data_IF_301746814071
#
_entry.id   IF_301746814071
#
_cell.length_a   1.000
_cell.length_b   1.000
_cell.length_c   1.000
_cell.angle_alpha   90.00
_cell.angle_beta   90.00
_cell.angle_gamma   90.00
#
_symmetry.space_group_name_H-M   'P 1'
#
loop_
_entity.id
_entity.type
_entity.pdbx_description
1 polymer ?
#
# COMPACT_ATOMS: atom_id res chain seq x y z
N UNK A 1 8.38 13.56 20.04
CA UNK A 1 7.57 13.59 18.49
C UNK A 1 8.88 14.31 18.08
N UNK A 2 8.68 15.90 18.49
CA UNK A 2 9.44 16.61 17.43
C UNK A 2 10.98 16.72 17.25
N UNK A 3 11.73 16.20 18.71
CA UNK A 3 12.98 16.12 18.59
C UNK A 3 13.07 14.10 18.09
N UNK A 4 12.39 13.52 18.17
CA UNK A 4 12.58 12.31 17.27
C UNK A 4 12.92 12.55 15.62
N UNK A 5 11.57 13.52 15.34
CA UNK A 5 11.39 13.95 13.93
C UNK A 5 12.91 14.52 13.15
N UNK A 6 13.34 15.86 14.19
CA UNK A 6 14.21 16.40 13.70
C UNK A 6 15.74 15.64 13.59
N UNK A 7 16.19 14.67 14.95
CA UNK A 7 16.77 14.14 14.69
C UNK A 7 17.11 12.89 13.56
N UNK A 8 16.44 13.17 12.40
CA UNK A 8 16.51 11.98 11.35
C UNK A 8 16.70 13.49 10.43
N UNK A 9 16.56 14.58 10.65
CA UNK A 9 17.27 15.10 9.60
C UNK A 9 18.81 15.54 10.04
N UNK A 10 19.43 15.78 11.21
CA UNK A 10 20.19 16.23 11.41
C UNK A 10 21.32 14.78 11.14
N UNK A 11 20.58 13.07 11.23
CA UNK A 11 21.55 11.90 11.12
C UNK A 11 21.38 12.18 9.47
N UNK A 12 21.21 12.39 8.86
CA UNK A 12 21.17 12.53 7.51
C UNK A 12 20.58 11.60 6.42
N UNK A 13 19.33 10.95 7.18
CA UNK A 13 18.53 9.95 6.94
C UNK A 13 17.41 10.42 6.08
N UNK A 14 16.83 11.66 6.18
CA UNK A 14 15.73 12.54 5.44
C UNK A 14 16.37 13.57 4.76
N UNK A 15 15.57 13.96 3.21
CA UNK A 15 15.81 15.19 2.72
C UNK A 15 14.32 15.42 2.73
N UNK A 16 13.40 14.91 2.42
CA UNK A 16 12.20 15.61 2.82
C UNK A 16 11.10 14.66 3.58
N UNK A 17 10.32 14.85 4.52
CA UNK A 17 9.52 14.47 5.33
C UNK A 17 8.12 15.20 5.99
N UNK A 18 7.42 14.19 6.11
CA UNK A 18 6.12 14.71 6.81
C UNK A 18 5.33 13.78 7.96
N UNK A 19 5.15 13.94 9.30
CA UNK A 19 4.57 13.67 10.02
C UNK A 19 3.19 13.97 10.80
N UNK A 20 2.35 13.29 10.63
CA UNK A 20 0.89 13.51 10.96
C UNK A 20 0.55 12.46 12.74
N UNK A 21 -0.72 12.53 13.23
CA UNK A 21 -1.02 11.85 14.09
C UNK A 21 -1.85 12.54 14.85
N UNK A 22 -3.07 11.83 15.27
CA UNK A 22 -4.77 12.30 15.83
C UNK A 22 -4.40 10.88 16.85
N UNK A 23 -4.95 11.41 18.18
CA UNK A 23 -5.37 11.25 19.26
C UNK A 23 -6.68 11.52 19.79
N UNK A 24 -7.65 10.10 19.65
CA UNK A 24 -9.22 10.73 20.24
C UNK A 24 -9.82 11.55 19.63
N UNK A 25 -9.27 11.78 18.30
CA UNK A 25 -9.80 12.95 17.58
C UNK A 25 -9.22 13.88 17.25
N UNK A 26 -8.33 14.62 17.91
CA UNK A 26 -7.67 15.53 18.10
C UNK A 26 -6.18 15.52 17.21
N UNK A 27 -5.82 16.38 16.58
CA UNK A 27 -4.15 16.46 15.76
C UNK A 27 -3.91 16.99 16.83
N UNK A 28 -2.63 15.86 17.29
CA UNK A 28 -1.74 15.92 18.71
C UNK A 28 -0.13 16.42 17.32
N UNK A 29 -0.12 15.77 16.64
CA UNK A 29 1.16 15.77 16.01
C UNK A 29 0.77 16.56 14.28
N UNK A 30 1.54 17.28 13.65
CA UNK A 30 1.66 17.74 12.19
C UNK A 30 2.94 18.47 11.99
N UNK A 31 3.99 17.85 11.97
CA UNK A 31 5.00 18.27 11.63
C UNK A 31 5.90 18.03 10.14
N UNK A 32 6.06 19.00 9.51
CA UNK A 32 7.21 18.75 8.07
C UNK A 32 8.57 19.36 8.35
N UNK A 33 9.39 18.78 7.48
CA UNK A 33 10.63 19.90 6.96
C UNK A 33 11.35 19.51 5.87
N UNK A 34 12.23 19.61 5.82
CA UNK A 34 13.25 19.61 4.26
C UNK A 34 12.53 20.09 2.80
N UNK A 35 13.10 19.22 1.97
CA UNK A 35 12.28 19.87 0.65
C UNK A 35 12.02 18.61 0.16
N UNK A 36 11.03 19.16 -1.28
CA UNK A 36 10.55 17.77 -1.62
C UNK A 36 11.16 18.00 -2.87
N UNK A 37 12.20 18.14 -3.46
CA UNK A 37 13.42 17.95 -4.49
C UNK A 37 14.30 17.43 -3.83
N UNK A 38 15.11 16.65 -4.77
CA UNK A 38 16.58 16.17 -4.55
C UNK A 38 17.69 17.55 -4.37
N UNK A 39 16.97 18.63 -5.50
CA UNK A 39 17.88 19.88 -5.58
C UNK A 39 18.28 20.64 -4.27
N UNK A 40 17.08 20.41 -3.36
CA UNK A 40 16.95 20.79 -2.05
C UNK A 40 16.33 22.72 -2.11
N UNK A 41 15.78 22.83 -3.69
CA UNK A 41 15.21 23.85 -4.20
C UNK A 41 14.04 24.54 -3.97
N UNK A 42 12.97 23.21 -3.31
CA UNK A 42 11.56 23.13 -3.01
C UNK A 42 11.03 23.01 -1.93
N UNK A 43 11.38 23.86 -0.75
CA UNK A 43 10.52 23.44 0.18
C UNK A 43 9.42 22.58 0.81
N UNK A 44 9.61 21.83 1.77
CA UNK A 44 8.47 20.95 1.64
C UNK A 44 7.18 21.21 2.95
N UNK A 45 6.01 21.32 2.45
CA UNK A 45 5.54 22.14 2.46
C UNK A 45 3.89 20.95 3.49
N UNK A 46 2.88 21.66 4.35
CA UNK A 46 1.68 20.85 5.15
C UNK A 46 0.79 19.93 4.03
N UNK A 47 1.05 20.30 2.56
CA UNK A 47 0.37 19.99 1.96
C UNK A 47 0.86 19.30 0.70
N UNK A 48 2.62 19.28 0.83
CA UNK A 48 3.04 18.25 -0.14
C UNK A 48 3.05 16.71 -0.39
N UNK A 49 2.57 16.30 -1.42
CA UNK A 49 2.49 15.05 -1.21
C UNK A 49 3.37 14.26 -1.73
N UNK A 50 3.25 13.10 -1.47
CA UNK A 50 4.34 12.18 -1.50
C UNK A 50 4.04 10.76 -1.97
N UNK A 51 4.98 9.93 -2.62
CA UNK A 51 4.11 8.70 -3.22
C UNK A 51 4.31 7.96 -2.29
N UNK A 52 3.48 6.97 -1.94
CA UNK A 52 3.32 6.14 -0.42
C UNK A 52 3.48 4.47 -0.91
N UNK A 53 3.80 3.95 -2.43
CA UNK A 53 3.59 2.81 -3.19
C UNK A 53 2.62 1.61 -2.53
N UNK A 54 2.84 1.04 -1.75
CA UNK A 54 2.23 -0.05 -1.70
C UNK A 54 1.37 0.37 -0.42
N UNK A 55 1.51 1.74 0.57
CA UNK A 55 0.61 2.23 1.33
C UNK A 55 -0.69 2.55 0.80
N UNK A 56 -0.78 2.64 -0.64
CA UNK A 56 -2.14 2.41 -1.68
C UNK A 56 -2.73 1.80 -0.98
N UNK A 57 -2.21 0.60 -0.91
CA UNK A 57 -3.52 -0.94 -0.48
C UNK A 57 -4.31 -0.30 0.57
N UNK A 58 -3.61 0.54 2.04
CA UNK A 58 -4.43 0.72 2.60
C UNK A 58 -5.54 1.44 2.39
N UNK A 59 -5.48 2.23 1.59
CA UNK A 59 -6.96 3.19 1.11
C UNK A 59 -7.65 2.14 0.09
N UNK A 60 -7.21 1.44 -0.90
CA UNK A 60 -7.85 0.54 -1.42
C UNK A 60 -8.89 -0.43 -0.39
N UNK A 61 -8.26 -0.92 0.14
CA UNK A 61 -8.52 -2.15 1.34
C UNK A 61 -9.88 -1.46 1.73
N UNK A 62 -9.79 0.12 2.36
CA UNK A 62 -10.83 0.36 2.92
C UNK A 62 -12.30 0.58 1.91
N UNK A 63 -11.89 1.35 1.07
CA UNK A 63 -13.21 1.30 -0.38
C UNK A 63 -13.69 -0.11 -0.60
N UNK A 64 -13.06 -1.22 -0.43
CA UNK A 64 -13.66 -2.53 -0.97
C UNK A 64 -14.32 -3.40 0.14
N UNK A 65 -13.68 -2.74 1.55
CA UNK A 65 -14.31 -3.35 2.98
C UNK A 65 -15.95 -2.13 3.14
N UNK A 66 -15.58 -1.24 2.63
CA UNK A 66 -17.64 -0.19 2.83
C UNK A 66 -18.38 -1.09 1.72
N UNK A 67 -18.05 -1.96 1.08
CA UNK A 67 -18.69 -2.55 -0.19
C UNK A 67 -19.24 -3.83 0.31
N UNK A 68 -18.23 -4.33 1.03
CA UNK A 68 -18.61 -5.87 1.80
C UNK A 68 -18.76 -5.25 2.89
N UNK A 69 -19.24 -3.86 3.64
CA UNK A 69 -19.83 -4.18 4.82
C UNK A 69 -21.37 -3.52 4.33
N UNK A 70 -21.42 -3.36 3.39
CA UNK A 70 -22.73 -2.59 2.66
C UNK A 70 -23.52 -4.07 2.48
N UNK A 71 -22.78 -5.24 2.14
CA UNK A 71 -23.26 -6.23 1.34
C UNK A 71 -23.22 -6.28 -0.24
N UNK A 72 -22.24 -5.40 -0.86
CA UNK A 72 -22.19 -5.09 -2.53
C UNK A 72 -21.28 -6.34 -3.32
N UNK A 73 -20.26 -6.71 -1.90
CA UNK A 73 -19.15 -7.57 -2.23
C UNK A 73 -19.67 -8.69 -0.79
N UNK A 74 -19.32 -9.81 -1.24
CA UNK A 74 -18.45 -10.98 -0.37
C UNK A 74 -17.13 -11.03 -0.36
N UNK A 75 -16.89 -11.13 0.77
CA UNK A 75 -14.95 -11.87 1.03
C UNK A 75 -15.03 -13.36 0.28
N UNK A 76 -16.16 -14.08 0.83
CA UNK A 76 -16.20 -15.59 0.68
C UNK A 76 -16.77 -15.80 -0.69
N UNK A 77 -17.30 -14.58 -1.47
CA UNK A 77 -17.16 -15.22 -2.81
C UNK A 77 -16.40 -15.25 -3.98
N UNK A 78 -16.53 -15.94 -5.09
CA UNK A 78 -15.46 -16.11 -5.47
C UNK A 78 -15.57 -14.44 -6.70
N UNK A 79 -14.14 -14.29 -6.91
CA UNK A 79 -14.03 -13.26 -8.09
C UNK A 79 -14.19 -13.18 -9.06
N UNK A 80 -14.77 -14.42 -9.60
CA UNK A 80 -15.52 -14.73 -10.65
C UNK A 80 -17.19 -14.22 -10.57
N UNK A 81 -17.66 -14.35 -9.28
CA UNK A 81 -19.06 -13.78 -9.69
C UNK A 81 -19.10 -12.41 -9.96
N UNK A 82 -18.31 -11.61 -10.09
CA UNK A 82 -18.43 -10.36 -10.17
C UNK A 82 -17.64 -10.06 -11.72
N UNK A 83 -16.66 -10.68 -11.83
CA UNK A 83 -15.28 -10.60 -12.89
C UNK A 83 -15.39 -12.27 -13.28
N UNK A 84 -16.80 -12.25 -14.29
CA UNK A 84 -16.63 -14.02 -15.01
C UNK A 84 -15.42 -14.37 -15.68
N UNK A 85 -15.14 -13.47 -16.23
CA UNK A 85 -14.21 -13.93 -17.31
C UNK A 85 -12.30 -14.08 -16.19
N UNK A 86 -12.85 -13.92 -15.28
CA UNK A 86 -11.82 -14.42 -14.19
C UNK A 86 -11.60 -16.12 -13.86
N UNK A 87 -12.72 -16.45 -13.91
CA UNK A 87 -13.04 -17.75 -13.60
C UNK A 87 -11.70 -19.05 -14.48
N UNK A 88 -11.14 -18.26 -15.79
CA UNK A 88 -10.07 -18.99 -16.82
C UNK A 88 -9.05 -19.72 -16.01
N UNK A 89 -8.60 -20.41 -16.42
CA UNK A 89 -7.16 -21.09 -16.20
C UNK A 89 -6.99 -21.48 -14.66
N UNK A 90 -8.12 -22.43 -14.00
CA UNK A 90 -8.25 -22.99 -12.50
C UNK A 90 -8.51 -21.39 -11.44
N UNK A 91 -9.37 -20.67 -11.78
CA UNK A 91 -9.42 -19.71 -11.42
C UNK A 91 -11.34 -19.20 -10.86
N UNK A 92 -11.23 -20.09 -10.66
CA UNK A 92 -12.93 -19.94 -10.29
C UNK A 92 -13.41 -19.96 -9.24
N UNK A 93 -13.13 -20.56 -8.11
CA UNK A 93 -13.05 -20.58 -6.54
C UNK A 93 -12.03 -19.79 -5.90
N UNK A 94 -11.38 -18.94 -6.69
CA UNK A 94 -10.24 -18.45 -6.10
C UNK A 94 -11.41 -16.67 -5.65
N UNK A 95 -11.35 -16.82 -4.03
CA UNK A 95 -12.02 -15.70 -3.61
C UNK A 95 -11.94 -14.29 -3.11
N UNK A 96 -12.16 -13.30 -3.43
CA UNK A 96 -12.04 -11.66 -2.88
C UNK A 96 -11.39 -11.66 -1.12
N UNK A 97 -11.35 -12.79 -0.72
CA UNK A 97 -10.67 -12.74 0.41
C UNK A 97 -9.21 -13.65 0.54
N UNK A 98 -9.05 -14.11 -0.94
CA UNK A 98 -8.02 -14.91 -0.91
C UNK A 98 -6.93 -13.79 -1.03
N UNK A 99 -7.70 -13.00 -2.54
CA UNK A 99 -6.86 -12.01 -2.94
C UNK A 99 -6.16 -10.61 -1.79
N UNK A 100 -7.40 -10.42 -1.30
CA UNK A 100 -6.94 -9.29 -0.14
C UNK A 100 -5.66 -10.22 0.97
N UNK A 101 -6.02 -11.62 1.16
CA UNK A 101 -4.69 -11.60 1.88
C UNK A 101 -3.52 -12.36 1.17
N UNK A 102 -3.80 -12.29 0.31
CA UNK A 102 -2.33 -12.42 -1.06
C UNK A 102 -2.50 -13.62 -1.12
N UNK A 103 -3.16 -14.70 -1.21
CA UNK A 103 -3.06 -16.02 -1.52
C UNK A 103 -3.40 -16.85 -2.57
N UNK A 104 -3.97 -15.53 -3.27
CA UNK A 104 -4.77 -16.68 -4.52
C UNK A 104 -4.05 -17.20 -5.61
N UNK A 105 -2.74 -16.91 -5.60
CA UNK A 105 -1.63 -17.57 -6.53
C UNK A 105 -1.64 -16.21 -7.92
N UNK A 106 -2.21 -15.16 -8.12
CA UNK A 106 -2.12 -14.65 -9.46
C UNK A 106 -1.47 -13.35 -8.85
N UNK A 107 0.20 -13.41 -8.60
CA UNK A 107 1.00 -12.29 -8.50
C UNK A 107 1.67 -11.78 -9.63
N UNK A 108 0.98 -12.14 -11.13
CA UNK A 108 1.50 -11.30 -12.22
C UNK A 108 1.34 -12.44 -13.68
N UNK A 109 1.05 -11.64 -14.61
CA UNK A 109 0.87 -12.73 -15.87
C UNK A 109 2.09 -13.85 -15.92
N UNK A 110 1.43 -14.62 -17.00
CA UNK A 110 2.87 -15.79 -17.53
C UNK A 110 4.08 -15.28 -17.94
N UNK A 111 3.54 -13.80 -18.60
CA UNK A 111 4.27 -12.87 -19.82
C UNK A 111 4.74 -11.43 -19.14
N UNK A 112 6.28 -11.02 -19.70
CA UNK A 112 6.28 -9.63 -18.77
C UNK A 112 5.61 -8.54 -19.30
N UNK A 113 4.56 -7.86 -18.70
CA UNK A 113 4.43 -6.40 -19.72
C UNK A 113 4.77 -5.41 -19.23
N UNK A 114 5.34 -4.66 -20.67
CA UNK A 114 6.01 -3.42 -20.26
C UNK A 114 5.15 -2.24 -19.96
N UNK A 115 5.76 -1.46 -19.95
CA UNK A 115 5.22 0.07 -19.73
C UNK A 115 3.76 0.94 -20.70
N UNK A 116 4.13 0.28 -21.71
CA UNK A 116 2.83 0.92 -22.85
C UNK A 116 1.82 -0.09 -22.48
N UNK A 117 1.86 -1.60 -22.28
CA UNK A 117 1.01 -2.64 -22.07
C UNK A 117 0.09 -2.19 -20.20
N UNK A 118 1.16 -1.89 -19.44
CA UNK A 118 0.66 -1.54 -18.24
C UNK A 118 -0.67 0.09 -18.12
N UNK A 119 -0.19 0.59 -18.56
CA UNK A 119 -1.24 1.79 -19.10
C UNK A 119 -2.28 1.53 -19.66
N UNK A 120 -2.43 0.88 -19.74
CA UNK A 120 -3.56 0.09 -20.60
C UNK A 120 -4.31 -1.17 -19.56
N UNK A 121 -5.56 -0.83 -18.91
CA UNK A 121 -6.23 -1.37 -18.10
C UNK A 121 -6.83 -2.36 -18.48
N UNK A 122 -7.55 -2.38 -19.53
CA UNK A 122 -8.34 -3.46 -20.25
C UNK A 122 -7.24 -4.57 -20.12
N UNK A 123 -6.41 -3.92 -20.92
CA UNK A 123 -5.17 -4.71 -21.62
C UNK A 123 -4.51 -5.72 -20.41
N UNK A 124 -4.43 -5.35 -19.21
CA UNK A 124 -4.01 -5.91 -17.62
C UNK A 124 -4.97 -6.57 -17.80
N UNK A 125 -6.21 -6.41 -17.06
CA UNK A 125 -7.31 -6.99 -16.66
C UNK A 125 -7.59 -8.46 -17.79
N UNK A 126 -7.49 -8.25 -19.36
CA UNK A 126 -7.66 -9.62 -19.44
C UNK A 126 -6.30 -10.44 -19.80
N UNK A 127 -5.13 -10.37 -19.44
CA UNK A 127 -4.04 -10.39 -19.17
C UNK A 127 -4.24 -11.38 -17.90
N UNK A 128 -4.75 -10.52 -16.41
CA UNK A 128 -4.52 -11.48 -15.57
C UNK A 128 -6.03 -12.43 -15.58
N UNK A 129 -6.98 -12.14 -16.38
CA UNK A 129 -8.16 -13.44 -16.37
C UNK A 129 -7.40 -13.90 -17.20
N UNK A 130 -6.58 -14.01 -18.26
CA UNK A 130 -6.29 -15.64 -18.97
C UNK A 130 -4.89 -16.12 -17.62
N UNK A 131 -4.07 -15.33 -17.06
CA UNK A 131 -3.02 -16.17 -16.30
C UNK A 131 -3.55 -17.16 -15.69
N UNK A 132 -2.59 -18.18 -15.83
CA UNK A 132 -2.49 -19.31 -14.63
C UNK A 132 -2.32 -18.60 -13.43
N UNK A 133 -2.69 -19.42 -12.04
CA UNK A 133 -1.98 -18.95 -10.74
C UNK A 133 -0.78 -19.72 -10.97
N UNK A 134 0.24 -18.75 -9.93
CA UNK A 134 1.77 -19.25 -9.22
C UNK A 134 1.62 -20.02 -9.03
N UNK A 135 0.67 -20.76 -7.84
CA UNK A 135 0.33 -21.81 -7.36
C UNK A 135 -1.14 -21.99 -6.56
N UNK A 136 -1.17 -23.42 -6.66
CA UNK A 136 -2.40 -23.51 -6.29
C UNK A 136 -3.31 -22.56 -5.17
N UNK A 137 -4.22 -21.89 -5.66
CA UNK A 137 -5.16 -21.04 -4.64
C UNK A 137 -5.45 -21.33 -3.72
N UNK A 138 -4.90 -20.57 -2.61
CA UNK A 138 -5.44 -20.77 -1.12
C UNK A 138 -4.09 -21.44 -0.33
N UNK A 139 -3.19 -22.02 -1.05
CA UNK A 139 -2.11 -23.08 -0.63
C UNK A 139 -1.17 -22.80 0.10
N UNK A 140 -0.77 -21.29 -0.52
CA UNK A 140 0.49 -20.75 -0.25
C UNK A 140 0.04 -18.88 0.02
N UNK A 141 1.10 -17.85 0.40
CA UNK A 141 0.76 -16.80 0.34
C UNK A 141 1.74 -16.41 -0.37
N UNK A 142 1.98 -15.28 -0.83
CA UNK A 142 2.64 -14.27 -2.21
C UNK A 142 2.31 -13.11 -2.42
N UNK A 143 3.53 -12.05 -1.78
CA UNK A 143 2.72 -10.74 -1.99
C UNK A 143 2.28 -10.48 -3.65
N UNK A 144 1.25 -9.98 -3.79
CA UNK A 144 0.37 -9.07 -4.58
C UNK A 144 0.93 -7.81 -4.62
N UNK A 145 1.97 -7.42 -5.64
CA UNK A 145 2.48 -6.17 -5.02
C UNK A 145 1.95 -5.38 -6.22
N UNK A 146 1.55 -5.67 -7.36
CA UNK A 146 0.68 -4.75 -8.33
C UNK A 146 -0.52 -5.50 -9.09
N UNK A 147 -0.98 -6.70 -8.69
CA UNK A 147 -1.72 -7.58 -9.26
C UNK A 147 -3.11 -6.85 -7.81
N UNK A 148 -2.50 -6.91 -6.72
CA UNK A 148 -3.80 -6.52 -6.00
C UNK A 148 -4.99 -5.42 -6.29
N UNK A 149 -4.11 -4.28 -6.74
CA UNK A 149 -4.57 -3.48 -7.26
C UNK A 149 -5.44 -3.62 -8.52
N UNK A 150 -5.02 -3.78 -9.18
CA UNK A 150 -5.66 -4.61 -10.54
C UNK A 150 -6.77 -5.21 -10.25
N UNK A 151 -7.07 -6.56 -9.30
CA UNK A 151 -8.01 -7.42 -9.60
C UNK A 151 -9.10 -6.99 -8.59
N UNK A 152 -8.74 -6.14 -7.08
CA UNK A 152 -9.77 -5.78 -6.82
C UNK A 152 -10.20 -4.57 -7.03
N UNK A 153 -9.23 -3.68 -7.81
CA UNK A 153 -10.33 -2.48 -8.85
C UNK A 153 -11.02 -2.60 -9.40
N UNK A 154 -10.98 -3.87 -10.73
CA UNK A 154 -11.68 -4.46 -11.92
C UNK A 154 -13.48 -5.00 -11.17
N UNK A 155 -13.02 -5.17 -9.73
CA UNK A 155 -13.97 -5.89 -9.30
C UNK A 155 -15.35 -4.75 -8.64
N UNK A 156 -14.13 -3.91 -8.24
CA UNK A 156 -14.94 -2.46 -7.49
C UNK A 156 -15.19 -1.58 -9.23
N UNK A 157 -14.79 -1.69 -10.12
CA UNK A 157 -15.28 -0.99 -11.51
C UNK A 157 -16.37 -1.47 -11.69
N UNK A 158 -16.44 -2.78 -11.64
CA UNK A 158 -17.97 -3.47 -12.21
C UNK A 158 -18.86 -3.76 -11.28
N UNK A 159 -18.62 -3.55 -9.86
CA UNK A 159 -19.97 -3.66 -8.90
C UNK A 159 -20.51 -2.07 -9.20
N UNK A 160 -19.69 -1.00 -8.87
CA UNK A 160 -19.80 0.50 -8.37
C UNK A 160 -19.93 1.08 -10.02
N UNK A 161 -19.78 0.98 -10.66
CA UNK A 161 -19.65 2.05 -12.04
C UNK A 161 -18.15 2.88 -11.59
N UNK A 162 -17.88 3.01 -10.33
CA UNK A 162 -16.55 4.19 -10.46
C UNK A 162 -15.12 3.33 -10.70
N UNK A 163 -13.92 4.33 -10.66
CA UNK A 163 -12.95 3.53 -10.06
C UNK A 163 -12.45 3.72 -9.08
N UNK A 164 -11.54 2.78 -8.23
CA UNK A 164 -11.35 3.13 -6.83
C UNK A 164 -10.71 4.36 -6.43
N UNK A 165 -10.27 5.37 -7.03
CA UNK A 165 -9.83 6.71 -7.38
C UNK A 165 -10.59 7.39 -6.81
N UNK A 166 -11.71 7.46 -8.35
CA UNK A 166 -12.71 8.28 -8.30
C UNK A 166 -14.11 8.43 -6.80
N UNK A 167 -14.16 6.96 -6.36
CA UNK A 167 -14.90 5.88 -5.01
C UNK A 167 -13.97 7.38 -3.83
N UNK A 168 -12.68 6.29 -3.98
CA UNK A 168 -12.13 7.35 -2.65
C UNK A 168 -11.66 9.07 -2.78
N UNK A 169 -11.28 9.84 -3.92
CA UNK A 169 -12.10 11.02 -4.01
C UNK A 169 -13.21 11.31 -3.24
N UNK A 170 -14.37 10.92 -3.89
CA UNK A 170 -15.82 11.29 -3.20
C UNK A 170 -16.20 10.87 -2.14
N UNK A 171 -16.13 9.49 -1.98
CA UNK A 171 -17.05 9.62 -1.09
C UNK A 171 -15.62 9.26 1.03
N UNK A 172 -14.52 9.58 0.55
CA UNK A 172 -13.77 9.34 1.70
C UNK A 172 -13.00 11.16 1.58
N UNK A 173 -11.77 11.45 0.55
CA UNK A 173 -11.04 12.24 0.96
C UNK A 173 -11.64 13.58 0.71
N UNK A 174 -12.55 13.99 -0.12
CA UNK A 174 -13.48 15.32 0.24
C UNK A 174 -14.14 15.37 1.26
N UNK A 175 -14.94 14.85 1.43
CA UNK A 175 -15.85 14.86 2.77
C UNK A 175 -14.93 14.70 4.20
N UNK A 176 -13.38 14.10 3.89
CA UNK A 176 -12.77 14.23 5.64
C UNK A 176 -11.48 15.55 5.37
N UNK A 177 -11.78 15.97 4.46
CA UNK A 177 -10.60 17.32 3.79
C UNK A 177 -9.49 16.58 3.25
N UNK A 178 -9.04 15.54 3.43
CA UNK A 178 -7.93 14.41 3.49
C UNK A 178 -7.42 14.96 2.08
N UNK A 179 -6.03 15.11 2.21
CA UNK A 179 -5.06 15.42 0.74
C UNK A 179 -4.37 13.68 0.33
N UNK A 180 -5.23 12.58 -0.74
CA UNK A 180 -5.14 11.30 -0.27
C UNK A 180 -5.98 10.81 -2.46
N UNK A 181 -4.91 10.89 -2.56
CA UNK A 181 -5.40 10.62 -4.20
C UNK A 181 -4.32 8.92 -4.83
N UNK A 182 -5.76 8.74 -5.21
CA UNK A 182 -5.06 7.63 -6.16
C UNK A 182 -5.58 8.19 -7.71
N UNK A 183 -4.54 8.16 -8.62
CA UNK A 183 -4.63 9.28 -10.13
C UNK A 183 -5.04 10.29 -9.68
N UNK A 184 -3.69 11.11 -9.66
CA UNK A 184 -3.96 12.93 -9.30
C UNK A 184 -3.90 13.40 -10.68
N UNK A 185 -4.86 14.56 -10.34
CA UNK A 185 -4.94 15.17 -11.62
C UNK A 185 -3.23 15.95 -11.95
N UNK A 186 -2.96 16.17 -13.47
CA UNK A 186 -1.66 16.92 -13.79
C UNK A 186 -1.73 18.46 -12.94
N UNK A 187 -2.20 18.90 -12.72
CA UNK A 187 -3.16 20.23 -12.70
C UNK A 187 -2.42 20.30 -10.88
N UNK A 188 -2.47 19.20 -10.32
CA UNK A 188 -1.91 19.09 -8.73
C UNK A 188 -0.69 18.63 -8.43
N UNK A 189 0.25 18.09 -9.92
CA UNK A 189 0.80 17.39 -9.36
C UNK A 189 2.48 18.70 -9.32
N UNK A 190 2.37 19.13 -9.28
CA UNK A 190 3.46 20.61 -8.78
C UNK A 190 3.71 20.44 -7.25
N UNK A 191 2.56 19.71 -6.64
CA UNK A 191 2.81 19.69 -5.22
C UNK A 191 2.92 18.32 -4.83
N UNK A 192 3.51 17.65 -6.01
CA UNK A 192 4.32 16.52 -5.52
C UNK A 192 5.90 16.31 -5.06
N UNK A 193 6.23 15.68 -4.55
CA UNK A 193 7.88 15.00 -3.79
C UNK A 193 8.50 14.58 -4.93
N UNK A 194 9.24 14.68 -5.22
CA UNK A 194 10.63 13.66 -6.40
C UNK A 194 10.46 12.44 -5.31
N UNK A 195 10.75 11.36 -6.26
CA UNK A 195 11.10 9.88 -5.26
C UNK A 195 12.88 10.00 -5.52
N UNK A 196 13.45 10.03 -4.38
CA UNK A 196 14.76 10.17 -4.24
C UNK A 196 15.56 8.48 -3.42
N UNK A 197 15.71 7.41 -4.79
CA UNK A 197 16.25 6.57 -3.71
C UNK A 197 17.61 6.45 -4.05
N UNK A 198 18.01 5.90 -2.43
CA UNK A 198 19.61 4.99 -2.23
C UNK A 198 20.10 4.26 -3.33
N UNK A 199 21.07 4.18 -3.59
CA UNK A 199 21.61 3.27 -4.50
C UNK A 199 21.47 1.73 -3.74
N UNK A 200 21.13 1.33 -2.76
CA UNK A 200 21.00 0.06 -2.67
C UNK A 200 19.62 -0.14 -2.58
N UNK A 201 18.39 0.42 -2.99
CA UNK A 201 17.51 0.27 -3.63
C UNK A 201 17.50 0.09 -5.00
N UNK A 202 18.24 0.77 -5.19
CA UNK A 202 17.99 0.86 -6.85
C UNK A 202 18.69 -0.36 -7.37
N UNK A 203 19.85 -0.67 -6.80
CA UNK A 203 19.88 -1.86 -7.26
C UNK A 203 19.64 -3.22 -6.54
N UNK A 204 18.83 -3.11 -5.77
CA UNK A 204 17.62 -4.43 -5.57
C UNK A 204 17.07 -4.38 -6.24
N UNK A 205 16.22 -3.26 -6.94
CA UNK A 205 15.42 -3.35 -8.31
C UNK A 205 16.01 -3.91 -9.16
N UNK A 206 17.15 -3.50 -9.34
CA UNK A 206 17.93 -3.90 -10.55
C UNK A 206 18.50 -5.37 -10.56
N UNK A 207 18.74 -5.71 -9.56
CA UNK A 207 19.21 -7.50 -9.59
C UNK A 207 17.79 -8.06 -9.37
N UNK A 208 16.66 -7.83 -9.16
CA UNK A 208 15.26 -8.43 -9.81
C UNK A 208 14.92 -8.51 -10.89
N UNK A 209 15.77 -7.95 -11.95
CA UNK A 209 15.52 -8.38 -13.34
C UNK A 209 16.78 -8.72 -14.01
N UNK A 210 17.30 -8.87 -13.30
CA UNK A 210 18.70 -9.38 -13.72
C UNK A 210 19.17 -10.51 -14.37
N UNK A 211 17.84 -11.76 -13.78
CA UNK A 211 17.79 -13.63 -14.45
C UNK A 211 16.92 -13.24 -15.62
N UNK A 212 16.13 -12.28 -15.83
CA UNK A 212 15.26 -12.23 -16.75
C UNK A 212 13.75 -12.59 -16.15
N UNK A 213 12.75 -12.75 -16.80
CA UNK A 213 11.08 -12.72 -16.32
C UNK A 213 11.00 -14.73 -16.21
N UNK A 214 10.49 -14.96 -14.85
CA UNK A 214 10.58 -16.17 -14.52
C UNK A 214 9.21 -16.83 -16.02
N UNK A 215 9.50 -18.51 -15.69
CA UNK A 215 8.83 -19.48 -16.07
C UNK A 215 7.87 -20.15 -15.08
N UNK A 216 8.75 -20.11 -13.91
CA UNK A 216 8.87 -20.64 -12.91
C UNK A 216 9.07 -20.68 -11.39
N UNK A 217 8.19 -20.13 -10.59
CA UNK A 217 8.42 -19.90 -9.04
C UNK A 217 10.08 -20.74 -8.44
N UNK A 218 10.70 -21.77 -9.04
CA UNK A 218 11.68 -22.28 -8.81
C UNK A 218 13.05 -21.91 -9.36
N UNK A 219 12.97 -21.47 -10.58
CA UNK A 219 13.60 -21.13 -11.52
C UNK A 219 14.92 -20.25 -10.35
N UNK A 220 15.01 -19.05 -9.26
CA UNK A 220 15.52 -18.69 -8.69
C UNK A 220 15.04 -18.04 -7.32
N UNK A 221 15.30 -17.22 -6.25
CA UNK A 221 15.25 -17.34 -4.83
C UNK A 221 14.69 -15.68 -5.31
N UNK A 222 14.37 -15.45 -6.29
CA UNK A 222 13.61 -13.71 -6.29
C UNK A 222 12.75 -13.76 -7.48
N UNK A 223 12.27 -15.39 -8.22
CA UNK A 223 11.15 -15.47 -9.22
C UNK A 223 10.03 -14.84 -9.09
N UNK A 224 9.20 -15.06 -7.41
CA UNK A 224 8.09 -14.42 -7.03
C UNK A 224 7.94 -13.12 -7.42
N UNK A 225 9.07 -12.49 -7.23
CA UNK A 225 9.48 -10.74 -6.76
C UNK A 225 9.28 -10.38 -8.08
N UNK A 226 10.21 -11.18 -8.86
CA UNK A 226 10.26 -10.62 -10.86
C UNK A 226 9.12 -10.64 -11.42
N UNK A 227 8.37 -11.86 -10.87
CA UNK A 227 7.02 -11.61 -11.44
C UNK A 227 6.02 -10.78 -10.97
N UNK A 228 5.83 -10.82 -9.59
CA UNK A 228 5.42 -9.58 -8.95
C UNK A 228 5.00 -7.82 -9.03
N UNK A 229 6.49 -8.02 -9.76
CA UNK A 229 6.95 -6.75 -10.16
C UNK A 229 7.03 -6.58 -11.55
N UNK A 230 6.24 -7.85 -12.56
CA UNK A 230 6.51 -7.53 -13.80
C UNK A 230 5.22 -6.85 -14.12
N UNK A 231 4.86 -5.89 -13.97
CA UNK A 231 4.05 -4.65 -14.30
C UNK A 231 4.50 -3.72 -13.64
N UNK A 232 5.26 -3.51 -12.55
CA UNK A 232 6.22 -1.79 -12.82
C UNK A 232 6.31 -1.56 -13.70
N UNK A 233 6.26 -0.41 -13.86
CA UNK A 233 6.91 0.67 -15.10
C UNK A 233 8.92 -0.20 -14.84
N UNK A 234 9.38 0.02 -15.86
CA UNK A 234 11.11 -0.32 -15.64
C UNK A 234 11.89 0.32 -15.12
N UNK A 235 10.81 1.65 -14.21
CA UNK A 235 11.69 2.37 -13.32
C UNK A 235 10.76 2.56 -12.55
N UNK A 236 10.29 2.07 -11.24
CA UNK A 236 9.57 1.69 -10.25
C UNK A 236 10.09 3.36 -9.62
N UNK A 237 10.96 4.04 -9.34
CA UNK A 237 11.62 4.58 -8.69
C UNK A 237 11.51 6.30 -9.80
N UNK A 238 11.47 5.79 -11.37
CA UNK A 238 11.87 7.08 -11.93
C UNK A 238 11.17 6.50 -13.33
N UNK A 239 9.77 6.21 -13.66
CA UNK A 239 9.19 5.76 -14.50
C UNK A 239 9.32 7.02 -15.67
N UNK A 240 9.33 6.48 -16.52
CA UNK A 240 10.40 7.93 -18.09
C UNK A 240 8.70 8.53 -18.38
N UNK A 241 7.61 7.92 -17.97
CA UNK A 241 6.46 9.48 -17.77
C UNK A 241 6.00 9.41 -16.60
N UNK A 242 6.38 10.00 -14.90
CA UNK A 242 5.74 10.03 -13.83
C UNK A 242 4.65 10.97 -13.42
N UNK A 243 4.42 11.62 -14.75
CA UNK A 243 3.02 12.48 -14.05
C UNK A 243 2.36 11.50 -15.12
N UNK A 244 2.47 10.84 -16.00
CA UNK A 244 1.41 9.97 -16.71
C UNK A 244 1.29 8.65 -15.50
N UNK A 245 1.85 8.57 -14.87
CA UNK A 245 2.01 7.43 -13.67
C UNK A 245 1.14 7.91 -12.58
N UNK A 246 1.35 9.38 -11.74
CA UNK A 246 0.94 9.70 -11.29
C UNK A 246 -1.06 10.18 -11.84
N UNK A 247 -0.80 10.45 -12.73
CA UNK A 247 -2.33 10.54 -13.13
C UNK A 247 -3.17 9.15 -13.53
N UNK A 248 -2.77 8.13 -14.29
CA UNK A 248 -3.45 6.72 -14.16
C UNK A 248 -3.55 5.89 -12.68
N UNK A 249 -4.66 5.76 -12.43
CA UNK A 249 -4.55 5.11 -11.23
C UNK A 249 -4.34 3.31 -11.00
N UNK A 250 -3.40 3.50 -10.14
CA UNK A 250 -2.61 2.13 -9.84
C UNK A 250 -3.33 1.83 -8.70
N UNK A 251 -4.21 1.13 -7.89
CA UNK A 251 -4.78 0.85 -6.48
C UNK A 251 -3.96 0.11 -5.92
N UNK A 252 -2.92 -0.65 -6.36
CA UNK A 252 -2.24 -1.23 -5.21
C UNK A 252 -0.35 0.02 -4.89
N UNK A 253 -0.13 0.80 -5.91
CA UNK A 253 1.17 1.08 -5.66
C UNK A 253 1.13 2.77 -5.98
N UNK A 254 -0.01 3.39 -6.77
CA UNK A 254 0.59 4.85 -6.81
C UNK A 254 -0.15 5.98 -6.02
N UNK A 255 -0.32 5.82 -4.90
CA UNK A 255 -1.21 6.76 -3.86
C UNK A 255 -0.23 8.05 -3.88
N UNK A 256 -0.66 9.53 -3.98
CA UNK A 256 -0.26 10.62 -3.44
C UNK A 256 -0.96 11.07 -2.17
N UNK A 257 -0.35 11.02 -1.56
CA UNK A 257 -0.88 12.06 -0.20
C UNK A 257 -0.10 12.59 0.87
N UNK A 258 -0.62 13.52 1.42
CA UNK A 258 0.34 13.91 2.40
C UNK A 258 -0.22 13.78 3.66
N UNK A 259 1.45 13.62 4.90
CA UNK A 259 1.08 12.72 5.99
C UNK A 259 -0.14 13.55 6.74
N UNK A 260 -0.76 14.85 6.75
CA UNK A 260 -1.97 15.00 7.60
C UNK A 260 -3.21 14.45 6.79
N UNK A 261 -3.37 14.22 5.74
CA UNK A 261 -4.45 13.50 5.13
C UNK A 261 -4.52 11.79 4.99
N UNK A 262 -2.92 11.19 4.88
CA UNK A 262 -3.27 10.16 5.66
C UNK A 262 -3.40 9.48 6.85
N UNK A 263 -3.09 10.65 8.10
CA UNK A 263 -3.12 10.59 9.09
C UNK A 263 -4.99 10.69 9.63
N UNK A 264 -5.27 11.31 9.21
CA UNK A 264 -6.67 11.45 8.96
C UNK A 264 -7.52 11.00 8.27
N UNK A 265 -7.27 10.09 7.33
CA UNK A 265 -8.05 9.05 6.73
C UNK A 265 -8.25 7.73 7.97
N UNK A 266 -6.96 7.53 8.81
CA UNK A 266 -6.45 6.41 9.77
C UNK A 266 -7.39 6.77 10.96
N UNK A 267 -7.18 7.92 11.47
CA UNK A 267 -8.29 8.79 11.97
C UNK A 267 -9.66 8.65 12.19
N UNK A 268 -10.04 8.70 10.79
CA UNK A 268 -11.08 8.18 10.95
C UNK A 268 -12.02 6.44 10.54
N UNK A 269 -10.95 6.18 10.53
CA UNK A 269 -11.30 4.07 11.23
C UNK A 269 -11.13 4.49 12.46
N UNK A 270 -10.46 4.84 12.88
CA UNK A 270 -10.52 5.13 14.64
C UNK A 270 -11.32 5.25 14.94
N UNK A 271 -12.14 6.61 14.42
CA UNK A 271 -13.68 7.60 14.93
C UNK A 271 -15.04 6.42 14.20
N UNK A 272 -14.38 5.15 13.81
CA UNK A 272 -15.41 4.64 13.17
C UNK A 272 -16.33 5.22 12.19
N UNK A 273 -15.48 6.38 11.54
CA UNK A 273 -16.59 6.82 10.38
C UNK A 273 -16.84 6.27 9.29
N UNK A 274 -15.40 5.21 9.14
CA UNK A 274 -15.03 4.64 7.67
C UNK A 274 -15.77 3.03 7.61
N UNK A 275 -15.15 2.51 8.33
CA UNK A 275 -15.96 1.50 9.34
C UNK A 275 -16.54 0.69 10.58
N UNK A 276 -17.13 0.20 10.78
CA UNK A 276 -18.12 0.17 11.96
C UNK A 276 -16.51 -1.24 12.55
N UNK A 277 -16.82 -1.08 14.17
CA UNK A 277 -15.68 -1.41 15.00
C UNK A 277 -15.67 -2.89 14.67
N UNK A 278 -17.13 -3.62 14.22
CA UNK A 278 -17.14 -5.09 13.97
C UNK A 278 -16.72 -5.49 13.04
N UNK A 279 -16.62 -4.72 12.21
CA UNK A 279 -16.21 -4.96 10.43
C UNK A 279 -14.54 -4.86 10.97
N UNK A 280 -14.29 -3.78 11.23
CA UNK A 280 -12.78 -3.66 11.10
C UNK A 280 -12.08 -4.83 12.00
N UNK A 281 -12.74 -5.56 13.52
CA UNK A 281 -12.48 -6.72 13.93
C UNK A 281 -12.10 -7.64 13.16
N UNK A 282 -13.13 -8.03 12.19
CA UNK A 282 -13.12 -9.15 10.60
C UNK A 282 -11.34 -8.57 10.05
N UNK A 283 -11.19 -7.77 9.82
CA UNK A 283 -10.01 -6.92 8.98
C UNK A 283 -8.37 -7.17 9.68
N UNK A 284 -8.64 -7.16 10.73
CA UNK A 284 -7.62 -7.42 11.88
C UNK A 284 -6.97 -8.99 12.44
N UNK A 285 -8.01 -9.88 11.67
CA UNK A 285 -7.78 -11.08 12.06
C UNK A 285 -6.58 -11.40 10.75
N UNK A 286 -5.61 -12.38 11.82
CA UNK A 286 -4.23 -12.73 11.01
C UNK A 286 -4.58 -13.75 10.02
N UNK A 287 -4.22 -14.00 8.78
CA UNK A 287 -4.70 -14.42 7.27
C UNK A 287 -3.10 -15.65 6.98
N UNK A 288 -2.66 -15.04 7.74
CA UNK A 288 -1.22 -15.94 7.68
C UNK A 288 -0.36 -16.59 8.95
N UNK A 289 0.09 -17.68 8.33
CA UNK A 289 1.34 -18.47 9.66
C UNK A 289 2.59 -18.60 9.41
N UNK A 290 3.31 -19.65 9.92
CA UNK A 290 4.81 -20.01 9.49
C UNK A 290 5.16 -19.96 8.37
N UNK A 291 4.85 -20.01 7.05
CA UNK A 291 4.90 -20.04 5.90
C UNK A 291 6.08 -19.06 5.66
N UNK A 292 6.88 -18.96 4.46
CA UNK A 292 7.38 -18.13 3.41
C UNK A 292 6.65 -17.62 2.60
N UNK A 293 6.48 -16.76 2.93
CA UNK A 293 5.92 -15.54 1.30
C UNK A 293 6.37 -15.86 -0.35
N UNK A 294 5.88 -16.59 -0.98
CA UNK A 294 6.55 -17.17 -2.34
C UNK A 294 7.24 -15.58 -2.66
N UNK A 295 6.79 -14.43 -2.48
CA UNK A 295 7.35 -13.47 -3.31
C UNK A 295 8.64 -12.53 -2.19
N UNK A 296 8.50 -12.56 -1.02
CA UNK A 296 8.92 -11.77 -0.29
C UNK A 296 10.18 -12.52 0.33
N UNK A 297 10.06 -13.88 0.42
CA UNK A 297 11.43 -14.71 0.63
C UNK A 297 11.55 -14.98 2.42
N UNK A 298 10.46 -14.41 2.96
CA UNK A 298 10.65 -14.12 4.28
C UNK A 298 9.04 -14.42 5.19
N UNK A 299 9.04 -15.17 6.32
CA UNK A 299 8.01 -15.15 6.82
C UNK A 299 7.08 -14.40 6.90
N UNK A 300 5.61 -14.93 6.61
CA UNK A 300 4.50 -14.34 6.70
C UNK A 300 3.97 -13.57 8.36
N UNK A 301 4.47 -14.41 9.03
CA UNK A 301 4.04 -13.77 10.70
C UNK A 301 5.18 -12.72 10.47
N UNK A 302 5.95 -12.35 9.90
CA UNK A 302 7.23 -11.10 10.33
C UNK A 302 6.57 -10.20 10.00
N UNK A 303 5.38 -10.17 8.78
CA UNK A 303 4.49 -9.26 8.31
C UNK A 303 3.30 -8.70 9.29
N UNK A 304 2.69 -10.50 9.30
CA UNK A 304 0.84 -10.23 9.41
C UNK A 304 -0.22 -9.69 8.58
N UNK A 305 -0.04 -10.33 8.15
CA UNK A 305 -1.12 -10.06 7.01
C UNK A 305 -2.93 -10.34 7.52
N UNK A 306 -3.81 -9.13 7.31
CA UNK A 306 -5.35 -9.30 7.38
C UNK A 306 -5.75 -9.04 6.30
N UNK A 307 -7.19 -8.72 6.22
CA UNK A 307 -7.44 -8.85 5.06
C UNK A 307 -7.17 -7.17 4.39
N UNK A 308 -5.87 -7.58 3.56
CA UNK A 308 -6.02 -6.21 2.84
C UNK A 308 -4.62 -4.94 3.46
N UNK A 309 -4.43 -5.39 4.96
CA UNK A 309 -3.51 -4.60 5.65
C UNK A 309 -2.43 -5.82 6.36
N UNK A 310 -1.62 -4.50 6.67
CA UNK A 310 -0.56 -5.35 7.38
C UNK A 310 -0.53 -5.10 9.18
N UNK A 311 -0.28 -6.36 9.78
CA UNK A 311 -0.94 -6.39 11.18
C UNK A 311 0.15 -6.05 12.06
N UNK A 312 0.42 -5.18 13.20
CA UNK A 312 1.66 -4.91 14.07
C UNK A 312 2.09 -5.98 14.87
N UNK A 313 1.98 -7.45 14.76
CA UNK A 313 2.15 -8.38 15.83
C UNK A 313 3.39 -8.70 16.28
N UNK A 314 4.77 -8.34 15.40
CA UNK A 314 5.35 -7.66 16.59
C UNK A 314 6.21 -6.52 17.57
N UNK A 315 4.85 -6.11 17.45
CA UNK A 315 5.01 -4.73 18.29
C UNK A 315 5.81 -3.62 17.46
N UNK A 316 6.11 -3.61 16.32
CA UNK A 316 7.44 -2.49 15.96
C UNK A 316 6.48 -0.86 16.11
N UNK A 317 5.59 -1.18 15.62
CA UNK A 317 4.66 0.52 15.96
C UNK A 317 4.04 0.42 16.65
N UNK A 318 4.35 0.66 18.01
CA UNK A 318 3.45 0.62 19.50
C UNK A 318 3.45 -0.65 19.72
N UNK A 319 2.44 -0.64 21.05
CA UNK A 319 2.89 -2.19 22.30
C UNK A 319 1.21 -2.68 21.55
N UNK A 320 0.34 -2.19 20.67
CA UNK A 320 -0.70 -2.97 20.40
C UNK A 320 -0.65 -3.83 19.40
N UNK A 321 -0.39 -5.32 19.39
CA UNK A 321 -0.38 -6.08 18.24
C UNK A 321 -1.55 -5.94 17.49
N UNK A 322 -2.73 -5.62 17.78
CA UNK A 322 -3.71 -5.34 17.08
C UNK A 322 -4.24 -4.61 16.19
N UNK A 323 -2.97 -3.16 15.97
CA UNK A 323 -2.71 -2.40 15.35
C UNK A 323 -2.56 -2.84 13.59
N UNK A 324 -3.88 -1.98 12.48
CA UNK A 324 -3.56 -2.26 11.52
C UNK A 324 -3.10 -1.13 10.57
N UNK A 325 -2.56 -1.29 9.26
CA UNK A 325 -1.99 -0.48 8.37
C UNK A 325 -1.49 -0.44 7.13
N UNK A 326 -0.88 -0.08 6.59
CA UNK A 326 -0.40 -0.13 5.27
C UNK A 326 0.81 0.43 4.57
N UNK A 327 1.99 0.15 4.79
CA UNK A 327 3.43 0.60 5.02
C UNK A 327 3.78 0.51 3.27
N UNK A 328 4.63 1.51 2.48
CA UNK A 328 5.52 1.36 1.46
C UNK A 328 7.23 1.25 0.80
N UNK A 329 7.25 0.73 0.16
CA UNK A 329 8.81 0.56 0.21
C UNK A 329 9.37 2.05 0.06
N UNK A 330 10.54 2.10 0.68
CA UNK A 330 11.17 3.56 0.89
C UNK A 330 10.30 3.95 2.30
N UNK A 331 9.74 3.75 2.98
CA UNK A 331 9.72 3.90 3.98
C UNK A 331 8.43 4.67 4.80
N UNK A 332 7.15 4.89 3.88
CA UNK A 332 6.08 5.37 4.34
C UNK A 332 5.32 4.50 4.94
N UNK A 333 4.65 4.67 5.76
CA UNK A 333 3.88 4.26 7.00
C UNK A 333 2.71 4.69 7.50
N UNK A 334 1.16 4.23 7.19
CA UNK A 334 0.24 4.88 8.32
C UNK A 334 -0.57 3.59 8.17
N UNK A 335 -1.12 3.69 9.90
CA UNK A 335 -1.77 2.83 10.50
C UNK A 335 -2.71 3.35 11.36
N UNK A 336 -3.93 2.59 12.15
CA UNK A 336 -4.92 2.79 13.20
C UNK A 336 -5.00 2.06 13.80
N UNK A 337 -5.03 2.32 15.27
CA UNK A 337 -4.69 1.71 16.48
C UNK A 337 -6.49 2.20 17.19
N UNK A 338 -6.89 1.39 17.34
CA UNK A 338 -8.96 1.26 17.41
C UNK A 338 -8.81 1.28 18.85
N UNK A 339 -7.76 0.81 19.64
CA UNK A 339 -7.68 0.74 21.57
C UNK A 339 -7.46 2.01 21.84
N UNK A 340 -6.24 2.79 21.31
CA UNK A 340 -5.59 3.87 21.53
C UNK A 340 -6.28 4.90 21.16
N UNK A 341 -7.37 4.49 19.68
CA UNK A 341 -7.64 5.46 19.36
C UNK A 341 -6.84 6.53 18.37
N UNK A 342 -5.86 5.87 17.93
CA UNK A 342 -4.97 6.58 17.11
C UNK A 342 -5.19 6.61 15.75
N UNK A 343 -4.69 7.60 15.07
CA UNK A 343 -4.80 7.85 13.10
C UNK A 343 -3.04 8.44 13.11
N UNK A 344 -2.13 7.40 12.65
CA UNK A 344 -0.72 7.87 12.17
C UNK A 344 -0.45 7.80 10.78
N UNK A 345 0.31 8.96 10.55
CA UNK A 345 1.26 8.77 9.11
C UNK A 345 2.25 9.50 9.24
N UNK A 346 3.83 8.62 8.64
CA UNK A 346 4.68 9.40 8.49
C UNK A 346 4.79 8.82 6.71
N UNK A 347 4.96 9.96 5.89
CA UNK A 347 5.42 10.00 4.82
C UNK A 347 7.30 10.93 4.34
N UNK A 348 7.64 10.31 3.26
CA UNK A 348 8.90 10.88 2.93
C UNK A 348 9.05 10.91 1.62
N UNK A 349 10.21 11.49 0.85
CA UNK A 349 10.99 11.56 -0.12
C UNK A 349 11.98 10.98 -0.79
N UNK A 350 12.84 10.44 0.53
CA UNK A 350 14.32 9.54 0.38
C UNK A 350 13.82 8.39 0.43
N UNK A 351 13.90 7.36 0.01
CA UNK A 351 13.25 6.06 -0.21
C UNK A 351 14.46 5.15 0.72
N UNK A 352 14.98 4.64 1.90
CA UNK A 352 16.36 3.85 1.97
C UNK A 352 15.52 2.41 2.71
N UNK A 353 14.64 2.06 2.98
CA UNK A 353 13.96 1.29 3.76
C UNK A 353 13.45 0.31 2.78
N UNK A 354 14.08 -0.91 2.79
CA UNK A 354 13.62 -2.40 2.38
C UNK A 354 11.82 -2.98 2.65
N UNK A 355 11.63 -2.17 4.44
CA UNK A 355 10.91 -2.91 5.48
C UNK A 355 9.84 -2.06 5.48
N UNK A 356 8.93 -1.86 4.78
CA UNK A 356 7.74 -0.74 4.77
C UNK A 356 7.59 -0.31 6.05
N UNK A 357 6.98 -1.42 6.64
CA UNK A 357 6.42 -1.42 7.88
C UNK A 357 7.45 -1.79 9.30
N UNK A 358 8.81 -0.80 8.99
CA UNK A 358 10.01 -1.06 10.31
C UNK A 358 10.82 -0.35 9.95
N UNK A 359 10.23 1.16 9.14
CA UNK A 359 11.34 1.89 9.00
C UNK A 359 11.81 2.60 10.25
N UNK A 360 12.88 2.90 10.54
CA UNK A 360 13.55 3.00 11.68
C UNK A 360 12.93 4.93 11.93
N UNK A 361 13.29 5.23 11.07
CA UNK A 361 12.67 6.61 11.18
C UNK A 361 11.16 6.99 10.97
N UNK A 362 10.55 5.90 10.81
CA UNK A 362 8.85 6.14 11.40
C UNK A 362 8.61 5.54 12.19
N UNK A 363 9.02 4.38 13.16
CA UNK A 363 9.35 3.36 14.27
C UNK A 363 9.51 4.35 15.32
N UNK A 364 10.12 4.95 15.22
CA UNK A 364 10.85 5.88 16.40
C UNK A 364 9.85 7.01 16.94
N UNK A 365 9.14 7.43 15.70
CA UNK A 365 8.38 8.82 15.93
C UNK A 365 6.67 8.01 16.32
N UNK A 366 6.49 6.79 15.70
CA UNK A 366 5.06 6.21 16.33
C UNK A 366 5.59 5.62 17.53
N UNK A 367 6.60 4.97 18.08
CA UNK A 367 6.44 5.11 19.60
C UNK A 367 6.74 6.05 20.65
N UNK A 368 7.45 7.15 20.10
CA UNK A 368 7.34 8.19 21.05
C UNK A 368 5.83 8.83 21.24
N UNK A 369 4.67 8.49 20.23
CA UNK A 369 3.22 8.82 20.60
C UNK A 369 2.61 7.91 22.43
N UNK A 370 2.92 6.45 21.90
CA UNK A 370 2.99 5.72 23.33
C UNK A 370 3.21 6.09 24.44
N UNK A 371 4.96 6.28 24.12
CA UNK A 371 5.67 6.98 25.83
C UNK A 371 4.88 7.89 26.36
N UNK A 372 4.30 9.03 24.89
CA UNK A 372 3.74 10.18 25.94
C UNK A 372 2.74 9.99 26.53
N UNK A 373 1.85 9.09 25.96
CA UNK A 373 0.19 8.54 26.24
C UNK A 373 0.38 7.42 27.39
N UNK A 374 1.65 7.08 28.20
CA UNK A 374 1.86 6.42 28.83
C UNK A 374 1.52 4.65 28.29
N UNK A 375 1.33 4.48 27.39
CA UNK A 375 1.04 3.20 27.20
C UNK A 375 1.89 2.40 26.78
N UNK A 376 2.03 1.42 27.98
CA UNK A 376 3.31 0.09 27.63
C UNK A 376 3.00 -0.74 27.07
#
# INVERSE_FOLDING_TARGET
>A
MRRAFTQNFVQGKEIGAAVAAWVDGELVVNLWAGTADEDGTKPWQVDTLSTVLSGTKGLTSTCVHQLVERGDLDLNAPVARYWPEFAQAGKADITLGMVMCHRSGVIGPRQRMDWTHVTDWDLVCERLAAAEPWWEPGTAQGYHMTTFGFILGEVFRRVTGNTVGQYLRTEIAEPLGAEIHIGLARTEQHRCADRVAKPHIRQMLADVDAPGYPTSLAEHPKAGLAVSMGFAPDDEVGSNDLDLWRELEFPGTNGQVSALGLATFYNALAQEKLLSRKHMDLIRVSQGGLETDLVLGRRVADHGWGLGYMLNQRCVNGPNPSIFGHGGLGGSFGFVDLENRIGYAYVMNHFDATKANADPRSVVMSNEIYAVLGVK
#
